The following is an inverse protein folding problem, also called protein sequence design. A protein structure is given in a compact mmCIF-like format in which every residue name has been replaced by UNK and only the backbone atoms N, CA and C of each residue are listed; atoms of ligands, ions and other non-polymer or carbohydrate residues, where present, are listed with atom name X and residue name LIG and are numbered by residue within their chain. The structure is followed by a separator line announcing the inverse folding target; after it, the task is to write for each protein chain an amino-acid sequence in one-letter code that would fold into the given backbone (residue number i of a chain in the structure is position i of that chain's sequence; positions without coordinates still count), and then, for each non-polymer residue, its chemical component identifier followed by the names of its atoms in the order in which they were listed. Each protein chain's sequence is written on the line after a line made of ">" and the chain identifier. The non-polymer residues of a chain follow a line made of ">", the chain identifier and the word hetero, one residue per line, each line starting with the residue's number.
data_IF_736372113469
#
_entry.id   IF_736372113469
#
_cell.length_a   1.000
_cell.length_b   1.000
_cell.length_c   1.000
_cell.angle_alpha   90.00
_cell.angle_beta   90.00
_cell.angle_gamma   90.00
#
_symmetry.space_group_name_H-M   'P 1'
#
loop_
_entity.id
_entity.type
_entity.pdbx_description
1 polymer ?
#
# COMPACT_ATOMS: atom_id res chain seq x y z
N UNK A 1 21.38 16.02 11.53
CA UNK A 1 20.33 16.70 10.01
C UNK A 1 20.41 18.20 9.62
N UNK A 2 20.56 18.43 8.61
CA UNK A 2 21.33 20.03 7.93
C UNK A 2 19.65 20.42 7.67
N UNK A 3 19.39 21.53 7.69
CA UNK A 3 18.02 22.22 7.82
C UNK A 3 17.58 21.96 6.03
N UNK A 4 18.45 22.32 5.38
CA UNK A 4 18.07 22.34 3.89
C UNK A 4 17.73 20.93 3.27
N UNK A 5 18.22 19.70 4.04
CA UNK A 5 17.73 18.25 3.68
C UNK A 5 16.18 18.46 4.38
N UNK A 6 16.07 19.09 5.55
CA UNK A 6 14.65 18.58 6.45
C UNK A 6 13.70 19.36 4.98
N UNK A 7 13.91 20.55 5.12
CA UNK A 7 12.63 21.45 3.80
C UNK A 7 12.90 20.44 2.94
N UNK A 8 13.67 19.90 2.13
CA UNK A 8 13.68 19.03 0.83
C UNK A 8 12.32 17.89 1.45
N UNK A 9 12.39 17.35 2.29
CA UNK A 9 11.48 15.90 2.89
C UNK A 9 10.37 17.22 3.00
N UNK A 10 10.35 17.83 3.97
CA UNK A 10 8.86 18.48 3.62
C UNK A 10 8.21 19.28 2.90
N UNK A 11 8.95 19.47 1.56
CA UNK A 11 7.51 20.21 0.64
C UNK A 11 6.07 19.10 0.27
N UNK A 12 5.49 19.74 -0.05
CA UNK A 12 4.33 19.30 0.27
C UNK A 12 3.23 19.40 1.81
N UNK A 13 3.97 19.01 2.54
CA UNK A 13 3.46 19.31 4.04
C UNK A 13 2.53 20.69 4.30
N UNK A 14 1.26 20.48 4.68
CA UNK A 14 0.78 21.24 5.24
C UNK A 14 1.01 22.77 6.08
N UNK A 15 0.66 23.59 6.12
CA UNK A 15 0.61 24.61 7.41
C UNK A 15 2.11 24.60 7.62
N UNK A 16 1.83 25.14 8.66
CA UNK A 16 3.41 25.50 9.50
C UNK A 16 4.61 24.33 9.00
N UNK A 17 4.30 23.40 9.25
CA UNK A 17 5.30 21.93 8.80
C UNK A 17 6.30 22.17 7.87
N UNK A 18 6.01 23.03 6.71
CA UNK A 18 6.59 23.64 5.31
C UNK A 18 7.97 24.52 5.64
N UNK A 19 7.70 25.33 7.15
CA UNK A 19 8.29 26.72 7.44
C UNK A 19 8.60 26.53 8.67
N UNK A 20 8.07 25.98 9.65
CA UNK A 20 9.48 26.15 10.51
C UNK A 20 9.92 24.27 10.85
N UNK A 21 11.24 24.81 11.40
CA UNK A 21 12.08 23.88 11.35
C UNK A 21 12.17 22.86 12.37
N UNK A 22 11.51 23.17 13.57
CA UNK A 22 10.87 22.15 14.95
C UNK A 22 9.49 21.01 14.39
N UNK A 23 8.55 21.82 13.84
CA UNK A 23 7.40 20.62 13.59
C UNK A 23 7.56 20.19 12.41
N UNK A 24 8.66 20.47 11.52
CA UNK A 24 9.22 20.07 10.02
C UNK A 24 9.65 18.93 10.71
N UNK A 25 10.57 18.83 11.39
CA UNK A 25 11.43 17.61 11.61
C UNK A 25 10.82 16.62 12.48
N UNK A 26 9.68 16.59 13.05
CA UNK A 26 8.82 15.33 13.94
C UNK A 26 7.86 14.89 13.17
N UNK A 27 7.21 15.86 12.05
CA UNK A 27 6.33 15.21 10.84
C UNK A 27 7.23 14.43 9.81
N UNK A 28 8.33 15.17 9.56
CA UNK A 28 9.45 14.69 8.41
C UNK A 28 9.68 12.91 9.37
N UNK A 29 9.96 12.70 9.97
CA UNK A 29 10.30 11.79 11.43
C UNK A 29 9.33 10.62 11.19
N UNK A 30 7.87 11.28 11.34
CA UNK A 30 6.82 10.01 11.07
C UNK A 30 6.50 9.80 9.65
N UNK A 31 6.67 10.39 8.54
CA UNK A 31 6.46 10.43 7.30
C UNK A 31 7.13 9.00 6.60
N UNK A 32 8.82 9.24 7.26
CA UNK A 32 9.44 8.21 7.08
C UNK A 32 9.24 6.79 7.76
N UNK A 33 8.62 7.05 8.67
CA UNK A 33 8.11 5.89 9.68
C UNK A 33 6.58 4.94 9.13
N UNK A 34 5.80 5.83 8.63
CA UNK A 34 4.61 5.75 7.47
C UNK A 34 5.12 5.01 6.39
N UNK A 35 6.69 5.66 5.50
CA UNK A 35 6.67 5.34 4.09
C UNK A 35 7.63 3.70 4.54
N UNK A 36 8.02 3.30 5.23
CA UNK A 36 8.58 2.23 5.82
C UNK A 36 7.82 0.91 6.22
N UNK A 37 6.44 1.51 6.96
CA UNK A 37 5.69 0.29 6.85
C UNK A 37 4.53 0.10 5.76
N UNK A 38 4.65 1.08 4.75
CA UNK A 38 3.82 0.84 4.02
C UNK A 38 3.96 0.74 2.50
N UNK A 39 5.59 0.48 2.62
CA UNK A 39 6.15 -0.65 1.68
C UNK A 39 6.05 -1.99 1.99
N UNK A 40 5.72 -2.40 3.54
CA UNK A 40 6.02 -3.88 3.62
C UNK A 40 4.03 -4.22 3.23
N UNK A 41 3.34 -2.90 4.14
CA UNK A 41 1.91 -3.72 3.81
C UNK A 41 1.26 -3.08 2.28
N UNK A 42 1.73 -2.53 1.40
CA UNK A 42 1.45 -2.53 0.48
C UNK A 42 1.29 -4.11 -0.47
N UNK A 43 2.16 -4.40 -0.41
CA UNK A 43 1.70 -6.35 -1.19
C UNK A 43 0.75 -7.10 -0.58
N UNK A 44 0.68 -6.88 0.72
CA UNK A 44 -0.82 -7.52 1.02
C UNK A 44 -2.30 -6.35 0.59
N UNK A 45 -2.17 -5.25 0.56
CA UNK A 45 -3.37 -4.44 0.42
C UNK A 45 -3.33 -4.80 -1.09
N UNK A 46 -2.28 -5.02 -2.01
CA UNK A 46 -3.14 -5.43 -3.27
C UNK A 46 -3.60 -6.56 -4.07
N UNK A 47 -2.42 -7.81 -2.98
CA UNK A 47 -3.73 -9.02 -2.47
C UNK A 47 -5.23 -9.01 -2.37
N UNK A 48 -5.33 -7.81 -1.58
CA UNK A 48 -6.58 -7.97 -1.16
C UNK A 48 -7.78 -7.30 -2.26
N UNK A 49 -7.05 -6.23 -3.05
CA UNK A 49 -7.83 -5.48 -4.21
C UNK A 49 -7.85 -6.64 -5.16
N UNK A 50 -6.16 -7.24 -5.56
CA UNK A 50 -6.71 -8.08 -6.73
C UNK A 50 -7.66 -9.63 -6.06
N UNK A 51 -7.96 -9.75 -4.91
CA UNK A 51 -8.85 -11.00 -4.47
C UNK A 51 -10.59 -10.58 -5.12
N UNK A 52 -10.48 -9.04 -4.74
CA UNK A 52 -12.26 -8.06 -4.85
C UNK A 52 -12.23 -7.96 -6.31
N UNK A 53 -11.02 -7.79 -7.10
CA UNK A 53 -11.54 -8.07 -8.73
C UNK A 53 -11.39 -9.09 -9.12
N UNK A 54 -11.28 -10.31 -8.82
CA UNK A 54 -11.11 -11.59 -9.46
C UNK A 54 -12.84 -12.32 -9.29
N UNK A 55 -13.29 -11.81 -7.53
CA UNK A 55 -14.79 -11.97 -7.06
C UNK A 55 -15.27 -11.03 -7.76
N UNK A 56 -15.09 -9.99 -8.69
CA UNK A 56 -16.37 -8.93 -9.17
C UNK A 56 -16.41 -9.78 -10.46
N UNK A 57 -15.22 -10.24 -11.15
CA UNK A 57 -15.31 -11.37 -12.49
C UNK A 57 -16.00 -12.22 -12.44
N UNK A 58 -15.90 -13.28 -11.14
CA UNK A 58 -16.67 -14.76 -10.54
C UNK A 58 -18.18 -14.43 -10.68
N UNK A 59 -18.52 -13.03 -10.31
CA UNK A 59 -19.93 -13.21 -9.37
C UNK A 59 -20.80 -13.06 -10.75
N UNK A 60 -20.48 -12.50 -11.97
CA UNK A 60 -21.23 -12.32 -12.87
C UNK A 60 -21.08 -13.66 -13.96
N UNK A 61 -20.52 -14.92 -13.80
CA UNK A 61 -20.39 -16.17 -14.20
C UNK A 61 -21.21 -17.05 -12.52
N UNK A 62 -22.11 -16.67 -12.24
CA UNK A 62 -22.35 -17.17 -10.69
C UNK A 62 -21.27 -18.43 -10.03
N UNK A 63 -19.99 -18.48 -10.51
CA UNK A 63 -18.75 -18.85 -9.49
C UNK A 63 -18.73 -18.23 -8.50
N UNK A 64 -18.35 -18.72 -7.20
CA UNK A 64 -17.63 -18.44 -6.09
C UNK A 64 -16.28 -18.75 -6.66
N UNK A 65 -15.61 -17.62 -6.10
CA UNK A 65 -13.72 -17.66 -5.70
C UNK A 65 -13.36 -18.89 -5.22
N UNK A 66 -14.17 -19.44 -3.98
CA UNK A 66 -13.48 -20.17 -3.52
C UNK A 66 -13.35 -21.52 -4.11
N UNK A 67 -14.51 -21.86 -4.77
CA UNK A 67 -14.69 -23.34 -5.97
C UNK A 67 -13.73 -23.28 -7.03
N UNK A 68 -13.64 -21.79 -7.61
CA UNK A 68 -12.63 -22.12 -9.02
C UNK A 68 -11.13 -22.33 -8.44
N UNK A 69 -10.86 -21.53 -6.76
CA UNK A 69 -9.60 -21.88 -5.92
C UNK A 69 -9.42 -23.54 -5.59
N UNK A 70 -9.88 -23.99 -5.75
CA UNK A 70 -10.09 -25.50 -5.35
C UNK A 70 -10.05 -26.28 -6.68
N UNK A 71 -10.35 -26.53 -7.60
CA UNK A 71 -10.86 -26.77 -8.98
C UNK A 71 -9.04 -26.51 -9.28
N UNK A 72 -8.81 -25.42 -9.64
CA UNK A 72 -7.35 -25.32 -9.86
C UNK A 72 -5.87 -25.95 -9.14
N UNK A 73 -6.45 -25.92 -7.55
CA UNK A 73 -5.85 -26.53 -6.73
C UNK A 73 -5.65 -28.62 -7.16
N UNK A 74 -6.40 -28.89 -7.72
CA UNK A 74 -6.43 -30.34 -7.95
C UNK A 74 -5.84 -30.55 -8.68
N UNK A 75 -5.73 -29.84 -9.72
CA UNK A 75 -5.59 -29.81 -11.61
C UNK A 75 -4.08 -29.51 -11.74
N UNK A 76 -3.00 -28.98 -10.59
CA UNK A 76 -1.80 -28.56 -10.80
C UNK A 76 -1.33 -27.76 -11.50
N UNK A 77 -2.23 -26.93 -12.47
CA UNK A 77 -1.45 -25.91 -12.94
C UNK A 77 -0.85 -24.83 -11.95
N UNK A 78 0.52 -24.89 -12.80
CA UNK A 78 1.57 -23.84 -12.00
C UNK A 78 1.23 -22.65 -12.58
N UNK A 79 0.26 -21.98 -12.60
CA UNK A 79 0.12 -20.44 -13.35
C UNK A 79 -0.28 -19.81 -12.13
N UNK A 80 0.23 -19.28 -11.41
CA UNK A 80 0.48 -18.37 -10.45
C UNK A 80 1.56 -18.57 -9.46
#
# INVERSE_FOLDING_TARGET
>A
MNKKKVFNLAKGFRGKAKNCIRIARERVKKALQYSYKDRRNKKRDMRSVWIQRINAGTCLHSVRIVRLLFFTYISKDCLF
#
